data_IF_462854786658
#
_entry.id   IF_462854786658
#
_cell.length_a   1.000
_cell.length_b   1.000
_cell.length_c   1.000
_cell.angle_alpha   90.00
_cell.angle_beta   90.00
_cell.angle_gamma   90.00
#
_symmetry.space_group_name_H-M   'P 1'
#
loop_
_entity.id
_entity.type
_entity.pdbx_description
1 polymer ?
#
# COMPACT_ATOMS: atom_id res chain seq x y z
N UNK A 1 -77.71 -20.87 -33.18
CA UNK A 1 -77.68 -22.83 -32.89
C UNK A 1 -76.27 -23.07 -33.54
N UNK A 2 -75.94 -24.12 -32.52
CA UNK A 2 -75.35 -25.23 -32.15
C UNK A 2 -74.59 -25.61 -33.60
N UNK A 3 -73.21 -26.46 -33.65
CA UNK A 3 -72.52 -27.61 -33.58
C UNK A 3 -72.49 -27.56 -35.00
N UNK A 4 -70.89 -28.08 -35.62
CA UNK A 4 -70.10 -29.14 -35.33
C UNK A 4 -68.78 -29.07 -36.57
N UNK A 5 -67.42 -28.91 -35.73
CA UNK A 5 -66.48 -30.58 -35.38
C UNK A 5 -65.83 -30.30 -37.03
N UNK A 6 -64.33 -30.41 -36.47
CA UNK A 6 -63.62 -31.74 -37.22
C UNK A 6 -63.00 -31.95 -38.38
N UNK A 7 -62.02 -31.57 -38.86
CA UNK A 7 -61.26 -32.54 -39.57
C UNK A 7 -59.35 -31.90 -39.44
N UNK A 8 -58.57 -32.20 -38.94
CA UNK A 8 -57.39 -32.03 -38.76
C UNK A 8 -57.11 -33.26 -37.71
N UNK A 9 -57.05 -34.34 -38.52
CA UNK A 9 -56.88 -35.73 -38.31
C UNK A 9 -56.24 -36.39 -39.73
N UNK A 10 -55.33 -36.02 -40.13
CA UNK A 10 -54.64 -36.82 -41.28
C UNK A 10 -53.20 -36.34 -41.72
N UNK A 11 -52.20 -36.53 -41.00
CA UNK A 11 -50.51 -37.11 -40.95
C UNK A 11 -49.82 -36.88 -39.99
N UNK A 12 -49.98 -38.39 -39.28
CA UNK A 12 -48.71 -38.89 -38.14
C UNK A 12 -48.95 -40.25 -37.95
N UNK A 13 -49.00 -40.78 -39.05
CA UNK A 13 -49.09 -42.51 -39.10
C UNK A 13 -47.92 -42.76 -40.29
N UNK A 14 -46.37 -43.16 -39.74
CA UNK A 14 -45.67 -44.04 -40.54
C UNK A 14 -44.71 -44.70 -39.57
N UNK A 15 -44.18 -45.84 -39.60
CA UNK A 15 -43.74 -46.72 -38.70
C UNK A 15 -43.64 -47.44 -37.64
N UNK A 16 -44.57 -48.34 -37.53
CA UNK A 16 -44.23 -49.25 -36.05
C UNK A 16 -45.19 -48.53 -35.19
N UNK A 17 -46.57 -49.12 -34.93
CA UNK A 17 -47.30 -49.46 -33.92
C UNK A 17 -47.50 -48.37 -32.24
N UNK A 18 -46.78 -47.37 -32.14
CA UNK A 18 -47.60 -46.66 -30.64
C UNK A 18 -47.66 -45.43 -30.68
N UNK A 19 -49.20 -45.37 -31.07
CA UNK A 19 -49.94 -44.01 -30.67
C UNK A 19 -49.70 -43.57 -29.15
N UNK A 20 -48.70 -42.93 -28.75
CA UNK A 20 -48.17 -42.42 -27.45
C UNK A 20 -49.56 -40.98 -27.45
N UNK A 21 -50.74 -40.79 -26.71
CA UNK A 21 -51.27 -40.02 -26.06
C UNK A 21 -50.43 -38.92 -25.35
N UNK A 22 -50.26 -37.26 -25.60
CA UNK A 22 -49.66 -36.49 -24.81
C UNK A 22 -49.88 -36.17 -24.14
N UNK A 23 -49.94 -37.03 -22.91
CA UNK A 23 -51.17 -36.57 -21.57
C UNK A 23 -50.46 -37.16 -20.25
N UNK A 24 -50.12 -38.22 -19.95
CA UNK A 24 -49.80 -38.69 -18.86
C UNK A 24 -48.15 -39.32 -18.38
N UNK A 25 -47.85 -39.77 -19.33
CA UNK A 25 -46.38 -40.03 -19.15
C UNK A 25 -45.07 -38.69 -18.67
N UNK A 26 -45.34 -37.37 -19.44
CA UNK A 26 -44.81 -36.47 -18.97
C UNK A 26 -44.45 -36.11 -17.11
N UNK A 27 -45.91 -35.97 -16.57
CA UNK A 27 -46.25 -35.38 -15.26
C UNK A 27 -45.36 -36.09 -14.80
N UNK A 28 -45.03 -37.86 -14.90
CA UNK A 28 -44.18 -38.32 -13.62
C UNK A 28 -42.67 -38.64 -13.78
N UNK A 29 -42.56 -38.18 -15.18
CA UNK A 29 -41.05 -37.76 -15.09
C UNK A 29 -40.27 -36.44 -14.69
N UNK A 30 -41.51 -35.22 -15.01
CA UNK A 30 -41.12 -34.10 -14.95
C UNK A 30 -40.77 -34.57 -13.32
N UNK A 31 -41.95 -34.56 -12.73
CA UNK A 31 -41.51 -34.52 -10.94
C UNK A 31 -40.40 -35.43 -10.47
N UNK A 32 -40.15 -36.51 -11.20
CA UNK A 32 -38.86 -37.34 -10.76
C UNK A 32 -37.49 -36.38 -11.54
N UNK A 33 -37.89 -35.42 -12.26
CA UNK A 33 -36.36 -35.05 -12.99
C UNK A 33 -36.62 -34.23 -12.26
N UNK A 34 -37.49 -33.24 -11.38
CA UNK A 34 -37.47 -32.04 -10.45
C UNK A 34 -36.95 -32.40 -9.16
N UNK A 35 -37.03 -33.79 -8.75
CA UNK A 35 -36.78 -33.91 -7.32
C UNK A 35 -34.96 -34.57 -7.54
N UNK A 36 -34.92 -35.22 -8.47
CA UNK A 36 -33.42 -35.45 -9.17
C UNK A 36 -32.67 -34.17 -9.10
N UNK A 37 -32.59 -33.36 -9.86
CA UNK A 37 -32.07 -31.69 -10.10
C UNK A 37 -32.12 -31.20 -8.43
N UNK A 38 -33.00 -30.83 -7.70
CA UNK A 38 -33.23 -30.74 -6.65
C UNK A 38 -32.02 -31.07 -5.71
N UNK A 39 -32.01 -32.92 -5.63
CA UNK A 39 -30.77 -33.56 -5.49
C UNK A 39 -29.53 -33.06 -5.52
N UNK A 40 -29.63 -33.41 -7.45
CA UNK A 40 -28.88 -32.44 -7.53
C UNK A 40 -27.84 -31.12 -7.33
N UNK A 41 -28.48 -30.12 -7.27
CA UNK A 41 -28.12 -29.14 -6.60
C UNK A 41 -27.87 -29.26 -5.28
N UNK A 42 -28.76 -29.69 -4.89
CA UNK A 42 -28.08 -29.83 -3.09
C UNK A 42 -26.87 -30.53 -3.05
N UNK A 43 -26.58 -32.00 -3.33
CA UNK A 43 -25.13 -32.43 -3.52
C UNK A 43 -24.18 -31.70 -4.37
N UNK A 44 -24.43 -30.91 -5.24
CA UNK A 44 -23.65 -29.66 -5.73
C UNK A 44 -23.51 -28.96 -4.89
N UNK A 45 -24.11 -27.77 -4.21
CA UNK A 45 -23.98 -26.93 -2.98
C UNK A 45 -23.20 -27.69 -1.88
N UNK A 46 -23.23 -28.97 -1.71
CA UNK A 46 -22.31 -29.26 -0.93
C UNK A 46 -21.06 -29.91 -1.24
N UNK A 47 -20.38 -29.90 -2.24
CA UNK A 47 -19.14 -29.74 -3.16
C UNK A 47 -18.94 -28.59 -3.17
N UNK A 48 -19.46 -27.48 -3.85
CA UNK A 48 -19.31 -25.76 -4.06
C UNK A 48 -19.09 -24.94 -3.09
N UNK A 49 -19.51 -24.96 -2.20
CA UNK A 49 -19.60 -23.99 -0.53
C UNK A 49 -18.25 -24.59 0.06
N UNK A 50 -17.65 -25.68 0.44
CA UNK A 50 -16.11 -25.66 0.45
C UNK A 50 -15.00 -25.38 -0.36
N UNK A 51 -15.80 -26.21 -1.38
CA UNK A 51 -14.53 -25.04 -2.46
C UNK A 51 -14.79 -23.45 -2.79
N UNK A 52 -15.54 -22.53 -2.18
CA UNK A 52 -15.86 -21.54 -2.42
C UNK A 52 -15.40 -20.88 -1.25
N UNK A 53 -15.52 -21.31 -0.23
CA UNK A 53 -14.80 -21.01 0.99
C UNK A 53 -13.32 -20.99 1.38
N UNK A 54 -13.14 -22.21 0.81
CA UNK A 54 -11.18 -22.61 0.16
C UNK A 54 -10.66 -21.08 -0.88
N UNK A 55 -11.67 -21.13 -1.27
CA UNK A 55 -10.45 -19.88 -2.31
C UNK A 55 -10.86 -18.43 -1.66
N UNK A 56 -12.27 -18.10 -1.02
CA UNK A 56 -12.17 -17.31 -0.30
C UNK A 56 -10.91 -16.81 0.95
N UNK A 57 -10.41 -18.12 1.36
CA UNK A 57 -9.17 -18.16 2.22
C UNK A 57 -8.33 -17.90 1.86
N UNK A 58 -7.99 -18.64 0.46
CA UNK A 58 -6.72 -18.36 -0.05
C UNK A 58 -6.50 -16.73 -0.33
N UNK A 59 -7.65 -16.15 -1.31
CA UNK A 59 -7.47 -14.77 -1.47
C UNK A 59 -7.02 -13.60 0.04
N UNK A 60 -7.70 -14.17 0.95
CA UNK A 60 -7.58 -13.41 2.13
C UNK A 60 -6.25 -13.85 2.81
N UNK A 61 -5.21 -14.67 2.49
CA UNK A 61 -4.14 -15.10 2.73
C UNK A 61 -3.22 -14.28 1.74
N UNK A 62 -3.49 -14.52 0.58
CA UNK A 62 -2.52 -13.61 -0.78
C UNK A 62 -3.17 -12.29 -0.36
N UNK A 63 -4.27 -11.33 -0.08
CA UNK A 63 -4.10 -9.85 0.45
C UNK A 63 -3.39 -9.70 1.80
N UNK A 64 -3.32 -10.66 2.93
CA UNK A 64 -2.76 -10.27 4.18
C UNK A 64 -1.04 -10.30 3.61
N UNK A 65 -0.95 -11.37 2.97
CA UNK A 65 0.47 -11.15 2.27
C UNK A 65 1.43 -10.55 1.75
N UNK A 66 0.55 -9.24 1.07
CA UNK A 66 0.69 -8.34 0.26
C UNK A 66 0.55 -7.38 0.99
N UNK A 67 -0.37 -6.94 1.93
CA UNK A 67 0.08 -6.18 2.91
C UNK A 67 1.28 -5.90 3.98
N UNK A 68 1.23 -7.29 4.29
CA UNK A 68 2.75 -7.47 4.88
C UNK A 68 4.16 -7.18 3.93
N UNK A 69 3.88 -7.53 2.64
CA UNK A 69 5.03 -6.66 2.15
C UNK A 69 4.97 -5.42 1.83
N UNK A 70 4.11 -4.73 1.89
CA UNK A 70 3.85 -3.61 1.55
C UNK A 70 4.36 -2.88 2.84
N UNK A 71 4.00 -3.18 4.00
CA UNK A 71 4.74 -2.66 5.68
C UNK A 71 5.88 -3.02 5.46
N UNK A 72 6.76 -4.60 4.99
CA UNK A 72 8.23 -4.13 4.84
C UNK A 72 8.83 -3.33 3.81
N UNK A 73 8.26 -3.22 3.11
CA UNK A 73 8.40 -2.48 1.95
C UNK A 73 8.82 -0.76 2.28
N UNK A 74 7.59 -0.56 3.39
CA UNK A 74 7.27 0.93 3.82
C UNK A 74 8.53 1.55 4.71
N UNK A 75 8.86 0.25 5.82
CA UNK A 75 9.93 0.19 6.62
C UNK A 75 11.31 0.35 5.59
N UNK A 76 11.14 -0.59 4.87
CA UNK A 76 12.54 -0.70 4.01
C UNK A 76 13.16 1.19 3.52
N UNK A 77 12.08 1.78 2.99
CA UNK A 77 12.20 2.82 1.99
C UNK A 77 11.94 3.94 3.10
N UNK A 78 11.54 3.89 4.64
CA UNK A 78 11.84 4.56 5.72
C UNK A 78 12.96 4.83 6.42
N UNK A 79 13.46 3.50 5.71
CA UNK A 79 14.99 3.69 6.47
C UNK A 79 15.95 4.16 6.16
N UNK A 80 15.72 3.94 4.22
CA UNK A 80 16.66 4.20 3.56
C UNK A 80 16.97 6.11 3.72
N UNK A 81 15.54 6.98 4.09
CA UNK A 81 15.89 8.18 4.20
C UNK A 81 16.99 8.38 5.23
N UNK A 82 17.03 7.27 6.40
CA UNK A 82 18.11 7.47 7.79
C UNK A 82 19.31 8.46 7.53
N UNK A 83 20.08 8.09 6.56
CA UNK A 83 21.54 8.08 6.06
C UNK A 83 21.69 9.47 5.68
N UNK A 84 20.33 9.99 4.26
CA UNK A 84 20.07 11.38 4.04
C UNK A 84 19.59 12.14 4.68
N UNK A 85 18.66 12.22 5.75
CA UNK A 85 18.05 13.19 6.83
C UNK A 85 19.40 13.18 7.99
N UNK A 86 20.15 12.11 8.40
CA UNK A 86 21.45 12.64 9.18
C UNK A 86 22.22 12.26 8.73
N UNK A 87 22.69 12.43 7.71
CA UNK A 87 24.00 12.79 7.03
C UNK A 87 24.16 14.26 7.83
N UNK A 88 25.32 14.51 8.78
CA UNK A 88 25.81 16.29 9.30
C UNK A 88 25.35 16.87 7.95
N UNK A 89 24.70 17.31 8.06
CA UNK A 89 24.05 18.66 7.11
C UNK A 89 24.52 19.74 8.16
N UNK A 90 26.13 20.30 7.81
CA UNK A 90 26.66 21.32 8.99
C UNK A 90 26.52 22.60 8.28
N UNK A 91 25.00 22.89 8.12
CA UNK A 91 24.59 24.23 8.51
C UNK A 91 24.77 24.61 10.16
N UNK A 92 26.32 24.56 10.04
CA UNK A 92 27.12 24.66 11.62
C UNK A 92 26.89 26.47 11.47
N UNK A 93 26.00 26.77 11.83
CA UNK A 93 25.67 28.30 12.23
C UNK A 93 26.41 28.82 13.69
N UNK A 94 26.92 28.07 14.18
CA UNK A 94 28.07 27.94 15.67
C UNK A 94 29.55 28.31 14.93
N UNK A 95 29.53 27.36 13.69
CA UNK A 95 31.18 27.37 12.62
C UNK A 95 31.46 28.34 12.43
N UNK A 96 30.13 29.68 11.56
CA UNK A 96 30.86 31.09 11.56
C UNK A 96 30.83 32.26 12.33
N UNK A 97 30.70 31.69 14.07
CA UNK A 97 31.33 32.51 14.64
C UNK A 97 32.96 32.57 14.89
N UNK A 98 33.53 31.19 14.30
CA UNK A 98 35.37 31.34 14.19
C UNK A 98 35.70 30.90 12.98
N UNK A 99 35.67 31.94 12.31
CA UNK A 99 36.46 31.88 10.71
C UNK A 99 36.43 30.82 9.74
N UNK A 100 35.52 30.07 9.89
CA UNK A 100 35.51 28.39 9.97
C UNK A 100 34.84 28.15 8.20
N UNK A 101 35.60 27.44 7.68
CA UNK A 101 35.50 27.11 6.23
C UNK A 101 33.53 26.25 6.60
N UNK A 102 32.50 27.25 5.61
CA UNK A 102 31.62 26.47 5.35
C UNK A 102 31.38 25.55 4.88
N UNK A 103 30.65 24.16 5.16
CA UNK A 103 30.94 22.69 5.14
C UNK A 103 29.56 22.30 4.50
N UNK A 104 29.63 21.82 3.14
CA UNK A 104 28.72 21.70 2.19
C UNK A 104 28.70 20.68 1.91
N UNK A 105 27.95 19.45 1.64
CA UNK A 105 27.95 17.93 0.45
C UNK A 105 26.92 18.11 -0.54
N UNK A 106 27.15 17.44 -1.08
CA UNK A 106 26.42 17.17 -2.29
C UNK A 106 25.09 16.31 -2.39
N UNK A 107 23.35 17.12 -2.89
CA UNK A 107 22.83 16.32 -2.18
C UNK A 107 22.83 15.04 -2.54
N UNK A 108 21.61 14.24 -1.67
CA UNK A 108 21.41 13.32 -1.86
C UNK A 108 20.31 13.16 -3.63
N UNK A 109 20.59 11.83 -4.05
CA UNK A 109 19.81 11.63 -5.42
C UNK A 109 18.67 12.05 -5.13
N UNK A 110 17.51 11.66 -6.01
CA UNK A 110 16.19 12.04 -6.21
C UNK A 110 15.51 11.09 -5.61
N UNK A 111 13.97 10.98 -4.36
CA UNK A 111 13.93 9.90 -4.01
C UNK A 111 12.35 9.79 -4.78
N UNK A 112 12.57 8.02 -4.93
CA UNK A 112 11.47 7.89 -6.00
C UNK A 112 10.49 7.89 -4.49
N UNK A 113 8.93 8.49 -5.75
CA UNK A 113 7.70 8.83 -4.76
C UNK A 113 6.91 7.27 -5.02
N UNK A 114 6.71 6.17 -4.48
CA UNK A 114 6.37 5.16 -4.54
C UNK A 114 4.73 5.12 -4.26
N UNK A 115 3.64 5.43 -4.87
CA UNK A 115 2.24 5.18 -4.68
C UNK A 115 2.19 3.69 -4.20
N UNK A 116 2.97 2.37 -4.59
CA UNK A 116 2.43 1.61 -4.07
C UNK A 116 2.63 0.53 -3.30
N UNK A 117 2.66 2.29 -2.10
CA UNK A 117 2.89 1.93 -0.49
C UNK A 117 1.44 1.95 -0.24
N UNK A 118 0.20 2.90 -0.68
CA UNK A 118 -1.04 3.53 0.02
C UNK A 118 -1.45 1.59 0.16
N UNK A 119 -2.75 1.92 1.04
CA UNK A 119 -3.15 1.00 0.98
C UNK A 119 -4.49 1.13 0.13
N UNK A 120 -4.47 -0.64 -0.85
CA UNK A 120 -5.43 -0.48 -1.76
C UNK A 120 -7.09 -1.19 -0.63
N UNK A 121 -8.24 -1.12 -2.00
CA UNK A 121 -9.86 -1.11 -1.04
C UNK A 121 -9.55 -2.63 -0.85
N UNK A 122 -8.63 -3.56 -1.29
CA UNK A 122 -8.79 -5.30 -0.72
C UNK A 122 -8.25 -5.31 0.48
N UNK A 123 -6.93 -4.74 0.49
CA UNK A 123 -6.84 -4.68 2.31
C UNK A 123 -7.27 -4.07 3.14
N UNK A 124 -8.01 -2.32 2.38
CA UNK A 124 -8.59 -2.28 3.84
C UNK A 124 -10.05 -2.85 3.87
N UNK A 125 -10.53 -3.43 3.10
CA UNK A 125 -11.79 -4.53 3.28
C UNK A 125 -11.34 -5.57 4.18
N UNK A 126 -9.98 -6.26 3.98
CA UNK A 126 -9.89 -7.43 5.08
C UNK A 126 -9.90 -7.14 5.89
N UNK A 127 -9.17 -5.92 6.71
CA UNK A 127 -8.99 -4.94 7.90
C UNK A 127 -10.19 -4.95 8.41
N UNK A 128 -11.36 -4.23 7.74
CA UNK A 128 -12.14 -3.90 8.27
C UNK A 128 -13.35 -5.46 8.65
N UNK A 129 -12.58 -6.35 7.67
CA UNK A 129 -13.71 -7.71 7.88
C UNK A 129 -12.89 -8.08 9.20
N UNK A 130 -11.76 -8.22 9.42
CA UNK A 130 -10.77 -8.44 10.88
C UNK A 130 -11.38 -7.94 12.08
N UNK A 131 -12.21 -6.21 11.58
CA UNK A 131 -12.35 -5.49 12.82
C UNK A 131 -11.23 -4.40 13.47
N UNK A 132 -9.94 -4.55 12.51
CA UNK A 132 -8.73 -4.12 12.65
C UNK A 132 -8.49 -2.83 12.00
N UNK A 133 -9.73 -1.96 12.05
CA UNK A 133 -9.84 -0.66 11.34
C UNK A 133 -8.23 0.63 11.47
N UNK A 134 -8.73 0.36 13.14
CA UNK A 134 -7.44 0.98 14.05
C UNK A 134 -6.07 1.25 13.38
N UNK A 135 -5.34 -0.26 13.30
CA UNK A 135 -4.50 -1.20 12.27
C UNK A 135 -4.23 -0.23 10.47
N UNK A 136 -5.01 -0.14 10.26
CA UNK A 136 -5.45 0.45 8.28
C UNK A 136 -5.25 1.65 8.71
N UNK A 137 -5.23 2.36 9.65
CA UNK A 137 -5.08 3.97 10.15
C UNK A 137 -3.90 4.07 10.13
N UNK A 138 -3.33 3.30 11.18
CA UNK A 138 -2.17 3.67 11.48
C UNK A 138 -0.92 3.19 10.61
N UNK A 139 -1.30 2.73 9.23
CA UNK A 139 -0.75 1.80 8.17
C UNK A 139 -0.82 3.43 7.89
N UNK A 140 -2.04 4.03 6.54
CA UNK A 140 -2.22 5.28 6.21
C UNK A 140 -1.31 6.06 6.43
N UNK A 141 -1.50 6.28 8.10
CA UNK A 141 -0.90 7.57 8.29
C UNK A 141 0.85 7.60 8.60
N UNK A 142 1.36 5.96 8.38
CA UNK A 142 2.63 5.99 8.33
C UNK A 142 3.08 6.20 7.00
N UNK A 143 2.09 5.86 6.18
CA UNK A 143 2.61 6.18 4.59
C UNK A 143 2.44 7.74 4.35
N UNK A 144 1.35 8.40 5.23
CA UNK A 144 1.81 9.94 4.73
C UNK A 144 2.64 10.72 5.37
N UNK A 145 3.43 10.10 6.46
CA UNK A 145 4.77 10.60 7.17
C UNK A 145 5.84 10.57 6.52
N UNK A 146 5.57 9.08 6.07
CA UNK A 146 6.83 8.94 4.83
C UNK A 146 6.97 9.76 3.65
N UNK A 147 5.39 10.20 3.23
CA UNK A 147 5.56 10.99 2.00
C UNK A 147 5.68 12.30 1.83
N UNK A 148 5.24 12.82 3.38
CA UNK A 148 5.59 14.23 4.00
C UNK A 148 6.85 14.16 4.16
N UNK A 149 8.00 13.62 4.72
CA UNK A 149 9.49 13.50 5.05
C UNK A 149 10.29 13.23 3.27
N UNK A 150 9.81 13.08 2.39
CA UNK A 150 10.05 13.08 1.05
C UNK A 150 9.77 14.48 0.52
N UNK A 151 8.66 14.79 0.35
CA UNK A 151 8.51 16.39 0.95
C UNK A 151 9.30 17.81 1.10
N UNK A 152 9.40 16.96 2.45
CA UNK A 152 10.22 17.96 3.37
C UNK A 152 11.79 18.33 2.84
N UNK A 153 12.44 16.74 2.32
CA UNK A 153 13.56 16.91 1.67
C UNK A 153 13.55 17.51 0.02
N UNK A 154 12.69 17.74 -0.21
CA UNK A 154 12.34 18.31 -1.53
C UNK A 154 12.53 19.31 -1.61
N UNK A 155 11.55 20.27 -0.61
CA UNK A 155 11.49 21.44 -0.20
C UNK A 155 13.21 22.14 0.30
N UNK A 156 13.65 21.25 1.00
CA UNK A 156 15.28 21.74 1.42
C UNK A 156 16.14 21.30 0.17
N UNK A 157 16.16 20.80 -0.81
CA UNK A 157 16.73 21.16 -1.47
C UNK A 157 16.34 22.29 -2.51
N UNK A 158 15.71 22.32 -2.59
CA UNK A 158 15.20 23.42 -3.46
C UNK A 158 15.29 25.55 -2.59
N UNK A 159 14.64 24.96 -0.98
CA UNK A 159 15.45 26.52 -0.41
C UNK A 159 17.11 26.47 -0.76
N UNK A 160 17.49 25.00 -0.32
CA UNK A 160 18.81 25.01 -0.57
C UNK A 160 19.91 25.58 -1.59
N UNK A 161 19.25 25.31 -2.64
CA UNK A 161 20.08 25.78 -4.07
C UNK A 161 19.95 26.62 -4.37
N UNK A 162 18.28 27.46 -3.90
CA UNK A 162 18.10 28.73 -3.89
C UNK A 162 19.03 30.09 -3.38
N UNK A 163 19.42 29.24 -2.12
CA UNK A 163 20.59 30.18 -1.13
C UNK A 163 21.91 30.02 -1.79
N UNK A 164 22.48 29.29 -2.59
CA UNK A 164 23.87 29.21 -3.43
C UNK A 164 23.33 29.94 -4.79
N UNK A 165 22.39 30.17 -5.59
CA UNK A 165 22.34 31.12 -6.32
C UNK A 165 22.26 32.53 -6.10
N UNK A 166 22.55 32.91 -4.92
CA UNK A 166 22.15 34.18 -4.38
C UNK A 166 24.03 34.52 -2.98
N UNK A 167 24.63 33.31 -3.50
CA UNK A 167 26.07 33.51 -3.04
C UNK A 167 26.72 33.52 -3.62
N UNK A 168 28.09 34.21 -3.88
CA UNK A 168 29.26 33.64 -4.60
C UNK A 168 29.89 32.26 -4.32
N UNK A 169 30.66 31.97 -6.11
CA UNK A 169 30.45 30.86 -6.11
C UNK A 169 32.26 30.42 -5.32
N UNK A 170 31.59 28.78 -4.66
CA UNK A 170 32.75 28.72 -3.86
C UNK A 170 34.43 28.53 -4.20
N UNK A 171 35.21 28.88 -3.21
CA UNK A 171 36.61 29.59 -4.09
C UNK A 171 37.47 28.06 -3.93
N UNK A 172 37.04 27.16 -3.64
CA UNK A 172 37.80 25.91 -3.82
C UNK A 172 36.92 24.61 -2.79
N UNK A 173 37.17 23.39 -3.29
CA UNK A 173 36.23 22.06 -2.84
C UNK A 173 37.12 21.31 -1.87
N UNK A 174 37.42 20.88 -0.86
CA UNK A 174 38.60 20.22 0.19
C UNK A 174 37.49 19.22 0.43
N UNK A 175 37.96 17.94 0.38
CA UNK A 175 37.54 17.13 1.34
C UNK A 175 35.93 16.62 0.82
N UNK A 176 34.92 17.41 0.14
CA UNK A 176 33.63 16.71 -0.35
C UNK A 176 33.38 18.31 0.15
N UNK A 177 33.97 19.60 0.47
CA UNK A 177 33.51 20.71 1.47
C UNK A 177 33.73 22.22 0.60
N UNK A 178 32.70 22.85 0.63
CA UNK A 178 32.90 24.25 -0.28
C UNK A 178 33.44 25.52 0.70
N UNK A 179 34.89 25.98 0.57
CA UNK A 179 34.67 27.31 0.95
C UNK A 179 34.24 28.22 0.65
N UNK A 180 33.45 29.03 0.98
CA UNK A 180 32.78 30.34 1.28
C UNK A 180 33.58 31.20 1.94
N UNK A 181 34.70 32.67 1.65
CA UNK A 181 34.47 33.54 2.09
C UNK A 181 32.99 34.30 1.65
N UNK A 182 32.38 34.76 2.88
CA UNK A 182 31.32 35.30 2.60
C UNK A 182 31.40 37.35 3.20
N UNK A 183 31.19 38.09 2.63
CA UNK A 183 31.11 39.41 3.20
C UNK A 183 29.72 39.49 4.16
N UNK A 184 30.02 40.38 5.22
CA UNK A 184 28.88 40.88 6.19
C UNK A 184 27.54 40.65 5.54
N UNK A 185 26.87 41.00 4.16
CA UNK A 185 25.73 41.15 3.63
C UNK A 185 25.21 39.40 3.36
N UNK A 186 26.37 38.46 2.47
CA UNK A 186 26.53 37.41 2.48
C UNK A 186 25.86 36.51 3.37
N UNK A 187 26.57 36.60 4.85
CA UNK A 187 27.02 36.32 6.02
C UNK A 187 25.02 36.63 6.38
N UNK A 188 24.72 37.83 6.65
CA UNK A 188 23.40 37.65 7.00
C UNK A 188 22.47 37.41 6.51
N UNK A 189 21.92 37.46 4.90
CA UNK A 189 21.17 36.51 4.15
C UNK A 189 21.46 35.18 4.58
N UNK A 190 22.23 34.79 4.59
CA UNK A 190 22.20 33.35 5.32
C UNK A 190 21.79 32.68 6.23
N UNK A 191 22.68 33.58 7.10
CA UNK A 191 21.44 33.18 8.66
C UNK A 191 20.16 33.64 8.45
N UNK A 192 19.75 34.17 7.72
CA UNK A 192 17.98 35.33 7.58
C UNK A 192 17.66 33.53 7.00
N UNK A 193 18.19 32.59 5.82
CA UNK A 193 17.91 31.44 5.18
C UNK A 193 17.87 30.86 5.65
N UNK A 194 18.96 30.43 6.05
CA UNK A 194 19.68 29.34 6.88
C UNK A 194 18.94 28.44 8.06
N UNK A 195 18.56 29.60 8.76
CA UNK A 195 17.61 29.22 10.19
C UNK A 195 16.37 28.52 9.54
N UNK A 196 16.16 29.33 8.48
CA UNK A 196 14.55 27.86 8.10
C UNK A 196 14.77 26.87 7.64
N UNK A 197 15.70 26.89 6.56
CA UNK A 197 16.52 25.82 6.24
C UNK A 197 16.43 24.32 7.06
N UNK A 198 17.35 24.76 8.48
CA UNK A 198 17.36 23.98 9.56
C UNK A 198 16.56 23.67 10.19
N UNK A 199 15.50 24.20 10.45
CA UNK A 199 14.67 23.47 11.17
C UNK A 199 13.60 22.89 10.01
N UNK A 200 13.35 23.12 9.01
CA UNK A 200 12.73 22.19 8.27
C UNK A 200 13.40 21.03 8.39
N UNK A 201 14.86 20.43 8.16
CA UNK A 201 15.80 19.74 8.30
C UNK A 201 15.39 19.14 9.82
N UNK A 202 15.38 19.97 11.08
CA UNK A 202 15.02 19.16 11.80
C UNK A 202 14.06 18.79 12.10
N UNK A 203 12.81 19.20 11.97
CA UNK A 203 11.14 19.11 11.75
C UNK A 203 10.69 17.50 11.11
N UNK A 204 11.84 17.31 9.84
CA UNK A 204 12.16 16.27 9.27
C UNK A 204 12.45 15.05 9.86
N UNK A 205 13.93 15.28 10.50
CA UNK A 205 14.00 14.33 11.45
C UNK A 205 13.66 13.82 12.62
N UNK A 206 13.05 14.89 13.41
CA UNK A 206 12.01 14.58 14.73
C UNK A 206 10.45 13.98 13.83
N UNK A 207 9.60 14.33 12.63
CA UNK A 207 8.85 13.39 12.00
C UNK A 207 9.12 11.85 11.46
N UNK A 208 10.60 11.88 10.55
CA UNK A 208 11.32 10.58 10.85
C UNK A 208 11.49 9.69 11.57
N UNK A 209 11.93 10.21 13.16
CA UNK A 209 12.38 9.37 13.82
C UNK A 209 10.46 8.86 14.75
N UNK A 210 9.45 9.78 14.81
CA UNK A 210 8.26 9.39 15.04
C UNK A 210 7.63 8.39 13.89
N UNK A 211 7.93 8.32 13.03
CA UNK A 211 7.65 7.43 11.73
C UNK A 211 8.25 6.10 12.01
N UNK A 212 9.22 6.05 12.40
CA UNK A 212 9.89 5.05 12.55
C UNK A 212 10.07 3.95 13.54
N UNK A 213 9.70 4.07 14.89
CA UNK A 213 9.16 4.17 15.99
C UNK A 213 7.49 3.49 15.59
N UNK A 214 6.75 4.17 15.11
CA UNK A 214 5.07 3.62 14.37
C UNK A 214 5.47 2.66 13.85
N UNK A 215 6.41 2.61 12.92
CA UNK A 215 6.60 1.40 11.49
C UNK A 215 7.07 0.19 12.31
N UNK A 216 7.91 0.15 13.37
CA UNK A 216 8.49 -0.76 13.87
C UNK A 216 6.83 -1.23 14.65
N UNK A 217 6.59 -0.61 15.42
CA UNK A 217 4.91 -1.66 16.45
C UNK A 217 4.67 -1.68 15.35
N UNK A 218 4.03 -0.94 14.44
CA UNK A 218 3.26 -1.53 13.29
C UNK A 218 3.15 -3.40 12.65
N UNK A 219 4.87 -3.35 12.21
CA UNK A 219 5.68 -4.73 11.73
C UNK A 219 5.66 -5.78 13.12
N UNK A 220 5.83 -5.38 14.22
CA UNK A 220 5.63 -6.08 15.53
C UNK A 220 4.35 -7.00 15.62
N UNK A 221 3.32 -5.65 15.16
CA UNK A 221 1.83 -6.16 16.04
C UNK A 221 1.34 -6.96 14.09
N UNK A 222 1.77 -6.69 13.33
CA UNK A 222 1.44 -7.29 12.09
C UNK A 222 1.05 -9.26 12.21
N UNK A 223 2.25 -10.17 12.31
CA UNK A 223 2.20 -11.28 12.63
C UNK A 223 1.07 -11.56 13.64
N UNK A 224 1.01 -11.16 14.68
CA UNK A 224 0.46 -12.05 15.52
C UNK A 224 -1.38 -11.31 15.42
N UNK A 225 -1.49 -10.60 15.07
CA UNK A 225 -2.74 -10.06 14.63
C UNK A 225 -3.12 -10.71 13.29
N UNK A 226 -2.29 -11.14 12.23
CA UNK A 226 -3.02 -11.97 10.48
C UNK A 226 -3.33 -13.03 11.30
N UNK A 227 -2.44 -13.99 11.89
CA UNK A 227 -2.28 -15.02 12.85
C UNK A 227 -3.67 -15.34 13.96
N UNK A 228 -4.25 -14.68 14.42
CA UNK A 228 -5.45 -14.23 15.30
C UNK A 228 -6.72 -14.65 14.47
N UNK A 229 -6.61 -13.81 13.03
CA UNK A 229 -7.62 -14.12 11.99
C UNK A 229 -7.73 -15.20 10.72
N UNK A 230 -6.35 -15.49 10.58
CA UNK A 230 -6.26 -17.01 9.43
C UNK A 230 -5.73 -17.33 9.75
N UNK A 231 -5.33 -18.21 11.14
CA UNK A 231 -5.01 -19.76 11.89
C UNK A 231 -4.19 -19.65 11.21
N UNK A 232 -2.92 -18.90 10.26
CA UNK A 232 -2.07 -19.68 8.94
C UNK A 232 -0.98 -19.10 9.87
N UNK A 233 0.20 -19.82 9.75
CA UNK A 233 1.63 -19.03 9.85
C UNK A 233 1.87 -17.85 8.56
N UNK A 234 1.95 -16.39 9.50
CA UNK A 234 2.38 -15.86 8.49
C UNK A 234 3.44 -15.13 8.89
N UNK A 235 4.24 -14.80 7.98
CA UNK A 235 5.56 -14.13 7.42
C UNK A 235 6.05 -13.23 8.93
N UNK A 236 7.11 -12.88 10.12
CA UNK A 236 7.19 -11.64 10.95
C UNK A 236 8.09 -10.57 9.66
N UNK A 237 7.86 -9.72 10.34
CA UNK A 237 9.20 -8.69 9.65
C UNK A 237 9.41 -7.74 10.72
N UNK A 238 10.84 -7.83 10.67
CA UNK A 238 11.50 -6.92 11.67
C UNK A 238 12.65 -6.12 11.12
N UNK A 239 12.30 -4.99 11.41
CA UNK A 239 13.55 -4.20 10.96
C UNK A 239 14.97 -3.83 11.63
N UNK A 240 15.85 -4.50 10.45
CA UNK A 240 17.32 -4.23 11.48
C UNK A 240 17.58 -2.88 12.07
N UNK A 241 18.06 -3.25 13.24
CA UNK A 241 18.99 -1.87 13.93
C UNK A 241 20.18 -1.93 12.84
N UNK A 242 20.02 -1.00 11.89
CA UNK A 242 21.01 -0.77 11.19
C UNK A 242 21.73 0.22 12.18
N UNK A 243 22.44 0.32 12.96
CA UNK A 243 23.67 1.15 13.79
C UNK A 243 23.54 2.64 12.53
#
# INVERSE_FOLDING_TARGET
MSISASTAAETYCSLGGWCLEPGTWANWVSGIASSLAVLLALSGYFFAFPKERRQKRAEEVTTARQLGFKIWRLGERNSSLKPVLFQEIPLNLRAMEQDNPFLWMDPPGPVTRDEVLLLDRTEIALLMKFGEIKYAGEITISVENYLSNLHYLDLWREMRDSLFLTLRPAEKKIDGHFLHPMNQTEETEFLRRGVPINTLIADAQEAWTRNDQRLKEIALNFKPLMQKHLRKKMPGFSFSETD
#
